data_IF_580758986440
#
_entry.id   IF_580758986440
#
_cell.length_a   1.000
_cell.length_b   1.000
_cell.length_c   1.000
_cell.angle_alpha   90.00
_cell.angle_beta   90.00
_cell.angle_gamma   90.00
#
_symmetry.space_group_name_H-M   'P 1'
#
loop_
_entity.id
_entity.type
_entity.pdbx_description
1 polymer ?
#
# COMPACT_ATOMS: atom_id res chain seq x y z
N UNK A 1 5.29 48.38 -20.26
CA UNK A 1 5.36 47.37 -20.13
C UNK A 1 6.41 46.40 -20.98
N UNK A 2 7.88 46.58 -21.41
CA UNK A 2 8.36 45.69 -22.18
C UNK A 2 7.93 43.98 -22.35
N UNK A 3 8.13 43.38 -23.79
CA UNK A 3 8.11 41.68 -23.37
C UNK A 3 9.02 41.52 -22.63
N UNK A 4 10.50 41.97 -22.25
CA UNK A 4 11.49 41.47 -21.53
C UNK A 4 10.80 41.56 -19.91
N UNK A 5 10.28 43.00 -19.54
CA UNK A 5 9.81 42.92 -18.43
C UNK A 5 9.05 41.66 -18.09
N UNK A 6 7.61 41.55 -18.39
CA UNK A 6 6.77 40.43 -18.47
C UNK A 6 7.91 39.21 -18.46
N UNK A 7 8.73 38.90 -19.52
CA UNK A 7 9.08 37.52 -19.16
C UNK A 7 10.05 37.32 -17.56
N UNK A 8 10.86 38.77 -17.30
CA UNK A 8 11.83 38.21 -16.38
C UNK A 8 10.60 38.14 -15.20
N UNK A 9 9.52 38.87 -15.23
CA UNK A 9 8.15 38.90 -13.91
C UNK A 9 8.13 37.49 -13.57
N UNK A 10 7.43 37.05 -14.68
CA UNK A 10 6.97 35.56 -15.28
C UNK A 10 8.38 34.23 -14.79
N UNK A 11 9.50 34.28 -14.75
CA UNK A 11 10.42 33.85 -14.40
C UNK A 11 10.66 33.99 -13.19
N UNK A 12 10.17 35.16 -12.59
CA UNK A 12 10.84 34.97 -10.92
C UNK A 12 9.34 34.68 -10.31
N UNK A 13 8.19 34.33 -10.93
CA UNK A 13 7.08 34.03 -9.87
C UNK A 13 6.87 32.46 -10.24
N UNK A 14 7.27 31.94 -11.79
CA UNK A 14 6.85 30.93 -12.13
C UNK A 14 6.80 29.79 -11.10
N UNK A 15 8.11 30.01 -10.17
CA UNK A 15 7.98 28.96 -9.17
C UNK A 15 6.87 28.36 -8.46
N UNK A 16 5.87 29.83 -7.80
CA UNK A 16 4.78 29.97 -7.06
C UNK A 16 3.89 29.12 -7.91
N UNK A 17 4.13 28.69 -9.59
CA UNK A 17 2.82 27.91 -9.89
C UNK A 17 2.87 27.18 -10.12
N UNK A 18 2.22 25.77 -10.52
CA UNK A 18 2.55 24.40 -10.40
C UNK A 18 2.31 23.19 -9.48
N UNK A 19 3.50 22.26 -9.67
CA UNK A 19 3.83 20.82 -8.69
C UNK A 19 4.02 21.82 -7.62
N UNK A 20 4.47 22.54 -6.84
CA UNK A 20 5.33 23.63 -5.52
C UNK A 20 3.96 24.15 -4.82
N UNK A 21 3.09 24.13 -5.73
CA UNK A 21 2.03 25.36 -4.84
C UNK A 21 1.89 24.72 -3.58
N UNK A 22 1.46 23.52 -2.93
CA UNK A 22 1.32 23.01 -1.56
C UNK A 22 2.22 23.39 -0.47
N UNK A 23 3.49 23.00 -1.48
CA UNK A 23 4.60 23.08 -0.53
C UNK A 23 5.28 24.70 0.04
N UNK A 24 5.17 25.61 -1.21
CA UNK A 24 5.00 26.70 -0.67
C UNK A 24 3.90 27.35 0.37
N UNK A 25 2.39 26.63 -0.17
CA UNK A 25 1.84 26.82 1.14
C UNK A 25 1.88 26.47 2.49
N UNK A 26 2.50 25.69 2.35
CA UNK A 26 2.93 24.96 3.76
C UNK A 26 4.00 25.67 4.23
N UNK A 27 5.29 26.30 3.76
CA UNK A 27 5.92 26.85 3.99
C UNK A 27 5.76 28.19 4.62
N UNK A 28 4.79 28.91 4.17
CA UNK A 28 4.41 30.45 4.47
C UNK A 28 3.33 30.27 5.25
N UNK A 29 2.99 29.04 5.77
CA UNK A 29 1.89 28.91 6.98
C UNK A 29 2.84 28.60 8.17
N UNK A 30 4.18 27.85 8.20
CA UNK A 30 5.01 28.25 9.10
C UNK A 30 5.84 29.17 9.16
N UNK A 31 6.13 30.64 8.55
CA UNK A 31 6.05 31.75 8.24
C UNK A 31 5.77 32.75 9.18
N UNK A 32 4.06 31.94 9.24
CA UNK A 32 3.35 32.78 10.04
C UNK A 32 2.93 32.43 10.90
N UNK A 33 3.59 31.30 11.69
CA UNK A 33 3.72 31.16 13.26
C UNK A 33 4.84 31.47 13.24
N UNK A 34 6.39 31.12 12.86
CA UNK A 34 7.62 31.55 13.38
C UNK A 34 8.24 31.82 11.91
N UNK A 35 8.47 33.66 12.09
CA UNK A 35 9.52 33.95 10.66
C UNK A 35 10.62 33.45 10.57
N UNK A 36 11.17 32.99 11.68
CA UNK A 36 12.38 32.42 11.69
C UNK A 36 12.76 31.11 11.42
N UNK A 37 11.60 30.48 10.49
CA UNK A 37 11.41 28.85 10.09
C UNK A 37 11.63 28.76 9.04
N UNK A 38 12.23 29.92 8.52
CA UNK A 38 12.46 30.02 6.61
C UNK A 38 13.31 31.00 6.57
N UNK A 39 14.13 31.14 5.45
CA UNK A 39 15.70 31.93 5.06
C UNK A 39 15.25 33.31 4.66
N UNK A 40 15.85 34.35 4.91
CA UNK A 40 15.46 35.64 4.50
C UNK A 40 15.01 36.25 3.16
N UNK A 41 15.00 35.30 2.19
CA UNK A 41 14.56 35.62 1.02
C UNK A 41 13.42 35.29 0.74
N UNK A 42 13.07 34.15 1.32
CA UNK A 42 11.31 33.94 1.94
C UNK A 42 10.66 34.49 2.98
N UNK A 43 11.52 34.98 3.69
CA UNK A 43 10.87 36.39 4.84
C UNK A 43 10.57 37.68 3.72
N UNK A 44 11.33 38.57 3.18
CA UNK A 44 11.10 38.85 2.30
C UNK A 44 10.22 39.14 1.50
N UNK A 45 9.80 37.76 0.77
CA UNK A 45 9.10 37.50 0.18
C UNK A 45 7.68 37.49 0.74
N UNK A 46 7.27 36.78 1.86
CA UNK A 46 6.29 36.25 2.76
C UNK A 46 5.95 37.60 3.09
N UNK A 47 6.62 38.19 3.45
CA UNK A 47 5.78 40.24 4.25
C UNK A 47 5.71 41.03 3.05
N UNK A 48 6.00 40.68 1.56
CA UNK A 48 5.30 41.52 0.80
C UNK A 48 3.92 41.15 0.31
N UNK A 49 3.50 40.21 0.41
CA UNK A 49 2.07 39.45 0.32
C UNK A 49 1.14 40.36 0.72
N UNK A 50 1.40 40.47 1.97
CA UNK A 50 0.57 40.88 2.84
C UNK A 50 -0.70 40.23 3.08
N UNK A 51 -0.65 39.12 2.92
CA UNK A 51 -2.17 38.55 3.17
C UNK A 51 -2.68 37.95 4.54
N UNK A 52 -3.54 37.88 4.80
CA UNK A 52 -4.38 37.54 6.22
C UNK A 52 -3.60 36.03 6.93
N UNK A 53 -3.38 36.03 7.92
CA UNK A 53 -2.65 34.99 8.89
C UNK A 53 -3.31 33.55 8.56
N UNK A 54 -5.08 33.60 8.54
CA UNK A 54 -6.15 33.22 8.51
C UNK A 54 -6.41 32.18 7.09
N UNK A 55 -6.43 33.40 6.09
CA UNK A 55 -6.05 32.77 4.58
C UNK A 55 -4.74 32.29 4.21
N UNK A 56 -4.16 32.44 5.05
CA UNK A 56 -2.80 31.21 4.49
C UNK A 56 -2.63 30.04 4.69
N UNK A 57 -3.22 30.07 6.59
CA UNK A 57 -3.04 28.99 7.08
C UNK A 57 -4.32 27.59 6.74
N UNK A 58 -5.80 28.68 6.38
CA UNK A 58 -6.82 27.67 5.02
C UNK A 58 -6.36 27.19 4.38
N UNK A 59 -4.84 27.73 3.28
CA UNK A 59 -4.64 27.49 1.93
C UNK A 59 -3.49 26.06 2.66
N UNK A 60 -3.16 26.19 3.16
CA UNK A 60 -2.47 24.81 3.46
C UNK A 60 -2.86 23.91 4.22
N UNK A 61 -3.82 23.87 4.81
CA UNK A 61 -4.58 22.84 4.90
C UNK A 61 -5.67 22.47 4.00
N UNK A 62 -5.60 23.36 2.50
CA UNK A 62 -6.01 22.30 1.53
C UNK A 62 -7.17 22.46 1.07
N UNK A 63 -7.54 21.93 0.35
CA UNK A 63 -9.07 21.87 -0.20
C UNK A 63 -10.11 21.21 0.78
N UNK A 64 -11.33 21.97 1.17
CA UNK A 64 -11.97 21.63 2.15
C UNK A 64 -13.14 20.59 1.44
N UNK A 65 -13.43 20.51 0.47
CA UNK A 65 -13.95 19.54 -0.65
C UNK A 65 -13.28 18.15 -0.40
N UNK A 66 -11.43 17.74 -0.16
CA UNK A 66 -11.04 16.63 0.09
C UNK A 66 -11.60 15.75 1.32
N UNK A 67 -12.01 14.68 0.58
CA UNK A 67 -12.29 13.29 1.47
C UNK A 67 -11.78 12.70 2.32
N UNK A 68 -12.43 13.07 3.50
CA UNK A 68 -11.06 12.34 4.83
C UNK A 68 -11.37 11.09 4.74
N UNK A 69 -11.95 10.26 3.59
CA UNK A 69 -11.73 8.48 3.63
C UNK A 69 -11.15 8.09 2.68
N UNK A 70 -10.36 9.54 1.85
CA UNK A 70 -9.39 8.87 0.13
C UNK A 70 -8.25 8.87 0.79
N UNK A 71 -7.08 7.85 0.49
CA UNK A 71 -7.93 7.34 -1.42
C UNK A 71 -8.92 5.74 0.04
N UNK A 72 -9.99 5.21 -0.83
CA UNK A 72 -10.80 4.46 0.01
C UNK A 72 -10.08 3.26 -0.62
N UNK A 73 -9.63 2.37 0.80
CA UNK A 73 -9.05 0.57 0.73
C UNK A 73 -10.42 0.13 0.64
N UNK A 74 -10.57 -1.04 -0.62
CA UNK A 74 -11.51 -2.53 -0.74
C UNK A 74 -11.16 -3.00 1.08
N UNK A 75 -11.89 -3.31 1.68
CA UNK A 75 -12.16 -4.16 3.10
C UNK A 75 -12.54 -5.80 2.45
N UNK A 76 -12.99 -5.87 1.38
CA UNK A 76 -13.32 -7.12 0.58
C UNK A 76 -12.04 -8.43 0.50
N UNK A 77 -12.57 -9.84 1.31
CA UNK A 77 -11.81 -10.37 0.99
C UNK A 77 -10.89 -10.86 -0.64
N UNK A 78 -12.07 -10.75 -1.35
CA UNK A 78 -11.44 -11.19 -2.61
C UNK A 78 -10.55 -9.65 -3.30
N UNK A 79 -10.98 -8.26 -2.86
CA UNK A 79 -10.17 -7.49 -3.38
C UNK A 79 -8.62 -7.06 -2.36
N UNK A 80 -8.69 -7.65 -1.52
CA UNK A 80 -7.44 -8.24 -0.48
C UNK A 80 -6.79 -8.72 -0.60
N UNK A 81 -7.22 -10.23 -1.43
CA UNK A 81 -6.49 -11.33 -1.95
C UNK A 81 -6.00 -10.97 -3.28
N UNK A 82 -6.06 -9.99 -3.92
CA UNK A 82 -5.31 -9.12 -5.28
C UNK A 82 -4.67 -8.12 -4.49
N UNK A 83 -4.75 -7.38 -3.90
CA UNK A 83 -4.48 -6.05 -4.20
C UNK A 83 -2.46 -6.09 -3.63
N UNK A 84 -1.95 -7.43 -3.32
CA UNK A 84 -0.71 -7.30 -3.06
C UNK A 84 -0.05 -6.56 -2.07
N UNK A 85 -0.69 -6.25 -0.85
CA UNK A 85 -0.37 -5.71 0.14
C UNK A 85 0.18 -6.33 1.27
N UNK A 86 1.11 -7.28 1.18
CA UNK A 86 1.69 -8.46 2.37
C UNK A 86 2.10 -8.31 3.79
N UNK A 87 2.36 -6.93 3.41
CA UNK A 87 3.36 -6.63 4.84
C UNK A 87 2.00 -6.23 5.90
N UNK A 88 0.48 -6.06 5.72
CA UNK A 88 -0.58 -5.70 6.50
C UNK A 88 -1.34 -7.21 6.88
N UNK A 89 -1.12 -8.19 5.34
CA UNK A 89 -1.37 -9.33 5.43
C UNK A 89 -0.83 -10.38 6.85
N UNK A 90 0.32 -9.84 6.91
CA UNK A 90 1.16 -10.85 7.26
C UNK A 90 1.40 -10.15 8.78
N UNK A 91 1.22 -8.69 9.26
CA UNK A 91 0.63 -8.41 10.38
C UNK A 91 -0.92 -8.97 11.13
N UNK A 92 -2.01 -9.02 10.37
CA UNK A 92 -2.99 -9.05 10.77
C UNK A 92 -3.02 -10.41 10.68
N UNK A 93 -2.47 -11.33 10.24
CA UNK A 93 -2.34 -13.15 10.40
C UNK A 93 -1.63 -13.33 11.44
N UNK A 94 -0.30 -13.14 11.29
CA UNK A 94 0.12 -13.25 12.70
C UNK A 94 -0.89 -12.73 14.40
N UNK A 95 -1.31 -11.52 14.09
CA UNK A 95 -1.97 -11.27 15.00
C UNK A 95 -3.58 -12.13 15.21
N UNK A 96 -3.64 -12.69 14.29
CA UNK A 96 -4.70 -13.57 14.58
C UNK A 96 -4.72 -14.64 14.91
N UNK A 97 -3.64 -15.37 14.68
CA UNK A 97 -2.67 -16.89 15.23
C UNK A 97 -2.24 -16.51 16.58
N UNK A 98 -1.82 -15.65 16.83
CA UNK A 98 -1.57 -15.53 18.40
C UNK A 98 -2.72 -15.43 19.26
N UNK A 99 -3.68 -14.47 19.07
CA UNK A 99 -4.64 -14.78 19.43
C UNK A 99 -5.52 -15.79 19.76
N UNK A 100 -5.23 -16.47 18.47
CA UNK A 100 -5.94 -18.06 18.27
C UNK A 100 -5.24 -19.23 19.45
N UNK A 101 -4.02 -18.91 19.43
CA UNK A 101 -2.71 -20.03 20.53
C UNK A 101 -3.16 -19.52 21.88
N UNK A 102 -3.78 -18.18 22.16
CA UNK A 102 -3.75 -18.06 23.36
C UNK A 102 -5.18 -18.55 24.02
N UNK A 103 -6.21 -18.67 23.16
CA UNK A 103 -7.88 -18.95 23.09
C UNK A 103 -7.51 -20.43 23.15
N UNK A 104 -6.74 -21.13 22.46
CA UNK A 104 -6.57 -22.64 22.49
C UNK A 104 -5.97 -22.99 23.76
N UNK A 105 -4.94 -22.48 24.79
CA UNK A 105 -4.29 -22.58 25.91
C UNK A 105 -2.75 -23.89 25.31
N UNK A 106 -2.59 -23.19 24.11
CA UNK A 106 -1.37 -24.18 23.71
C UNK A 106 -0.10 -22.43 23.67
N UNK A 107 0.58 -22.53 24.66
CA UNK A 107 2.12 -21.81 24.63
C UNK A 107 2.64 -22.09 23.39
N UNK A 108 2.39 -21.86 22.02
CA UNK A 108 3.19 -21.60 21.01
C UNK A 108 4.12 -20.46 21.21
N UNK A 109 5.55 -20.84 20.69
CA UNK A 109 6.75 -19.70 20.73
C UNK A 109 6.86 -18.97 19.82
N UNK A 110 7.47 -17.67 19.88
CA UNK A 110 7.20 -16.64 19.27
C UNK A 110 7.43 -17.36 17.80
N UNK A 111 8.79 -18.26 18.08
CA UNK A 111 9.15 -18.54 16.05
C UNK A 111 8.16 -19.47 15.67
N UNK A 112 7.44 -20.35 16.65
CA UNK A 112 5.90 -20.80 15.72
C UNK A 112 4.88 -19.99 15.41
N UNK A 113 4.77 -18.90 15.84
CA UNK A 113 3.64 -17.71 15.18
C UNK A 113 4.22 -17.24 14.09
N UNK A 114 5.73 -17.12 14.27
CA UNK A 114 6.34 -16.42 12.76
C UNK A 114 6.32 -17.24 11.91
N UNK A 115 6.45 -18.70 12.02
CA UNK A 115 6.92 -19.63 10.96
C UNK A 115 5.21 -19.61 10.21
N UNK A 116 4.04 -20.12 11.41
CA UNK A 116 3.05 -20.27 10.94
C UNK A 116 2.34 -19.00 10.06
N UNK A 117 2.24 -17.50 10.33
CA UNK A 117 2.03 -16.51 9.55
C UNK A 117 2.95 -16.65 8.47
N UNK A 118 4.58 -16.78 8.31
CA UNK A 118 5.03 -16.77 6.61
C UNK A 118 3.92 -18.27 6.47
N UNK A 119 4.05 -18.98 6.49
CA UNK A 119 3.55 -20.31 5.92
C UNK A 119 1.81 -19.97 5.07
N UNK A 120 1.50 -19.36 6.36
CA UNK A 120 0.49 -18.33 5.83
C UNK A 120 -0.41 -17.44 4.59
N UNK A 121 1.29 -16.65 4.81
CA UNK A 121 1.38 -15.50 3.34
C UNK A 121 1.55 -16.29 2.17
N UNK A 122 2.71 -17.10 2.17
CA UNK A 122 2.83 -17.62 1.36
C UNK A 122 1.78 -18.59 0.49
N UNK A 123 0.71 -19.37 1.53
CA UNK A 123 -0.27 -20.01 0.97
C UNK A 123 -1.11 -18.91 0.41
N UNK A 124 -1.16 -17.95 0.75
CA UNK A 124 -2.45 -16.64 0.08
C UNK A 124 -1.61 -16.69 -0.78
N UNK A 125 -0.72 -15.88 -1.14
CA UNK A 125 0.28 -16.03 -2.49
C UNK A 125 0.09 -17.52 -3.42
N UNK A 126 -0.01 -18.37 -3.22
CA UNK A 126 -0.31 -19.45 -4.36
C UNK A 126 -1.43 -18.90 -4.34
N UNK A 127 -2.47 -18.90 -3.66
CA UNK A 127 -4.33 -19.14 -3.74
C UNK A 127 -4.36 -17.98 -5.41
N UNK A 128 -3.36 -16.24 -4.85
CA UNK A 128 -3.69 -15.85 -5.41
C UNK A 128 -3.25 -15.81 -6.79
N UNK A 129 -1.90 -16.59 -6.73
CA UNK A 129 -1.31 -17.10 -8.47
C UNK A 129 -1.99 -18.21 -9.23
N UNK A 130 -2.99 -19.07 -8.53
CA UNK A 130 -4.14 -19.66 -9.06
C UNK A 130 -5.19 -18.77 -9.47
N UNK A 131 -5.97 -17.83 -8.88
CA UNK A 131 -6.96 -16.93 -9.27
C UNK A 131 -6.25 -16.36 -10.08
N UNK A 132 -5.39 -16.07 -10.37
CA UNK A 132 -4.70 -14.27 -11.53
C UNK A 132 -4.34 -15.48 -12.33
N UNK A 133 -3.84 -16.73 -12.59
CA UNK A 133 -2.70 -16.93 -13.51
C UNK A 133 -3.60 -18.46 -14.09
N UNK A 134 -4.18 -18.86 -12.89
CA UNK A 134 -4.69 -20.39 -13.32
C UNK A 134 -5.15 -20.92 -14.45
N UNK A 135 -6.10 -20.13 -14.80
CA UNK A 135 -6.15 -20.51 -16.49
C UNK A 135 -5.50 -20.46 -17.42
N UNK A 136 -3.61 -21.04 -17.52
CA UNK A 136 -3.26 -21.01 -18.24
C UNK A 136 -2.77 -22.58 -18.14
N UNK A 137 -3.07 -22.81 -16.60
CA UNK A 137 -2.87 -24.16 -16.65
C UNK A 137 -3.99 -25.66 -16.87
N UNK A 138 -5.21 -24.36 -17.51
CA UNK A 138 -6.65 -25.32 -17.26
C UNK A 138 -6.32 -26.50 -18.70
N UNK A 139 -6.88 -27.34 -18.72
CA UNK A 139 -6.91 -28.58 -19.50
C UNK A 139 -8.18 -27.69 -20.21
N UNK A 140 -8.03 -26.61 -21.17
CA UNK A 140 -9.49 -26.45 -22.27
C UNK A 140 -9.13 -27.23 -23.47
N UNK A 141 -7.80 -27.41 -24.33
CA UNK A 141 -7.71 -28.35 -25.44
C UNK A 141 -8.37 -29.48 -25.24
N UNK A 142 -9.54 -29.66 -25.95
CA UNK A 142 -10.03 -30.86 -25.74
C UNK A 142 -9.17 -32.62 -26.95
N UNK A 143 -8.53 -31.62 -27.49
CA UNK A 143 -7.31 -31.86 -28.71
C UNK A 143 -6.03 -32.32 -27.92
N UNK A 144 -5.76 -31.81 -27.29
CA UNK A 144 -4.73 -31.98 -26.36
C UNK A 144 -2.95 -32.04 -27.71
N UNK A 145 -3.34 -31.06 -28.70
CA UNK A 145 -2.24 -30.14 -29.41
C UNK A 145 -1.32 -29.05 -29.02
N UNK A 146 -2.00 -28.41 -28.11
CA UNK A 146 -0.94 -27.79 -27.08
C UNK A 146 -0.31 -28.44 -26.24
N UNK A 147 1.10 -27.86 -26.22
CA UNK A 147 2.33 -28.42 -25.34
C UNK A 147 1.31 -27.74 -23.60
N UNK A 148 1.76 -28.23 -22.53
CA UNK A 148 1.62 -28.33 -21.53
C UNK A 148 2.42 -27.02 -21.03
N UNK A 149 1.90 -25.56 -20.72
CA UNK A 149 2.68 -24.60 -20.46
C UNK A 149 2.99 -24.79 -18.94
N UNK A 150 3.65 -25.25 -18.31
CA UNK A 150 4.69 -25.49 -16.88
C UNK A 150 5.26 -24.15 -16.24
N UNK A 151 4.36 -23.09 -16.17
CA UNK A 151 5.58 -22.11 -15.14
C UNK A 151 5.32 -21.90 -14.06
N UNK A 152 6.53 -21.74 -13.80
CA UNK A 152 7.17 -21.93 -12.36
C UNK A 152 6.44 -21.07 -11.08
N UNK A 153 5.40 -20.33 -11.69
CA UNK A 153 4.90 -19.09 -10.89
C UNK A 153 3.32 -19.77 -9.97
N UNK A 154 2.92 -20.91 -10.47
CA UNK A 154 2.24 -21.64 -9.62
C UNK A 154 2.87 -23.14 -8.74
N UNK A 155 3.57 -23.44 -9.14
CA UNK A 155 4.36 -24.51 -8.50
C UNK A 155 4.61 -23.87 -6.89
N UNK A 156 3.80 -24.60 -5.98
CA UNK A 156 4.26 -24.62 -4.94
C UNK A 156 5.52 -24.22 -4.06
N UNK A 157 6.57 -25.12 -4.88
CA UNK A 157 8.49 -24.92 -4.99
C UNK A 157 8.50 -23.29 -4.68
N UNK A 158 8.04 -22.48 -5.64
CA UNK A 158 8.25 -20.97 -5.88
C UNK A 158 7.93 -20.06 -4.60
N UNK A 159 7.18 -20.76 -3.57
CA UNK A 159 6.70 -20.25 -2.80
C UNK A 159 7.39 -20.93 -1.00
N UNK A 160 8.56 -21.31 -2.10
CA UNK A 160 9.19 -22.05 -0.27
C UNK A 160 8.19 -23.47 0.39
N UNK A 161 7.36 -23.94 -0.29
CA UNK A 161 6.81 -25.47 0.44
C UNK A 161 7.57 -26.67 -0.77
N UNK A 162 7.47 -27.25 0.52
CA UNK A 162 8.19 -29.04 0.44
C UNK A 162 7.00 -29.86 -0.04
N UNK A 163 7.30 -31.09 -0.85
CA UNK A 163 6.83 -31.84 -0.38
C UNK A 163 6.00 -32.16 0.82
N UNK A 164 6.86 -32.37 1.31
CA UNK A 164 6.50 -32.61 3.15
C UNK A 164 5.99 -32.02 3.78
N UNK A 165 5.76 -30.76 3.31
CA UNK A 165 4.51 -29.28 3.81
C UNK A 165 2.95 -29.63 3.28
N UNK A 166 2.89 -30.65 2.34
CA UNK A 166 1.63 -31.09 1.85
C UNK A 166 0.83 -31.24 2.69
N UNK A 167 0.80 -31.98 3.41
CA UNK A 167 -0.33 -32.30 4.61
C UNK A 167 -0.24 -31.74 5.75
N UNK A 168 0.44 -30.67 5.57
CA UNK A 168 0.70 -29.72 6.96
C UNK A 168 -0.81 -28.37 7.05
N UNK A 169 -1.03 -28.33 8.22
CA UNK A 169 -2.27 -27.27 8.30
C UNK A 169 -1.94 -26.00 8.76
N UNK A 170 -2.67 -25.35 7.51
CA UNK A 170 -2.07 -23.83 7.56
C UNK A 170 -3.07 -23.02 7.40
N UNK A 171 -3.55 -22.16 7.99
CA UNK A 171 -3.92 -21.28 8.68
C UNK A 171 -4.22 -19.95 7.49
N UNK A 172 -5.58 -19.93 7.11
CA UNK A 172 -6.21 -19.53 5.69
C UNK A 172 -7.39 -18.32 6.09
N UNK A 173 -7.51 -18.20 7.22
CA UNK A 173 -8.01 -17.10 8.11
C UNK A 173 -9.78 -16.89 7.15
N UNK A 174 -10.13 -17.83 7.01
CA UNK A 174 -11.17 -17.79 6.42
C UNK A 174 -11.16 -17.73 4.13
N UNK A 175 -9.98 -17.35 4.12
CA UNK A 175 -10.02 -17.55 2.46
C UNK A 175 -10.64 -19.04 1.60
N UNK A 176 -10.77 -18.39 0.82
CA UNK A 176 -11.65 -20.12 0.07
C UNK A 176 -13.09 -20.56 1.20
N UNK A 177 -13.02 -19.86 2.38
CA UNK A 177 -14.52 -20.24 3.34
C UNK A 177 -14.00 -21.04 4.10
N UNK A 178 -12.50 -21.15 4.12
CA UNK A 178 -11.86 -22.26 4.91
C UNK A 178 -11.02 -21.77 6.01
N UNK A 179 -11.58 -22.10 7.09
CA UNK A 179 -10.48 -21.36 8.45
C UNK A 179 -8.71 -21.76 8.28
N UNK A 180 -8.78 -22.96 8.54
CA UNK A 180 -7.74 -24.07 7.87
C UNK A 180 -7.67 -25.07 6.90
N UNK A 181 -6.54 -25.11 6.43
CA UNK A 181 -6.16 -25.75 4.43
C UNK A 181 -5.20 -26.63 4.61
N UNK A 182 -4.59 -27.62 3.89
CA UNK A 182 -3.77 -28.26 3.23
C UNK A 182 -3.49 -27.79 1.39
N UNK A 183 -1.77 -28.19 0.99
CA UNK A 183 -1.70 -27.74 -0.21
C UNK A 183 -2.09 -28.67 -1.04
N UNK A 184 -2.58 -30.06 -0.39
CA UNK A 184 -3.03 -30.62 -1.36
C UNK A 184 -4.61 -30.87 -1.53
#
# INVERSE_FOLDING_TARGET
>A
MSRQDANAAFALSSFLQGTNAAYIDDLYARYEQDPSSVDAEWQDFFKSLKDAPADVQKNAEGASWGRANWPVTPRDELTSALDGNWAQVEKAVGTKLAAKAQAKGAELSDADVHQATRDSVRALMLIRAYRMRGHFHAKLDPLGIEAPRDREELDPRSYGFTEADFDRKIFLDHVLGLEYGTLR
#
